data_IF_553290252551
#
_entry.id   IF_553290252551
#
_cell.length_a   1.000
_cell.length_b   1.000
_cell.length_c   1.000
_cell.angle_alpha   90.00
_cell.angle_beta   90.00
_cell.angle_gamma   90.00
#
_symmetry.space_group_name_H-M   'P 1'
#
loop_
_entity.id
_entity.type
_entity.pdbx_description
1 polymer ?
#
# COMPACT_ATOMS: atom_id res chain seq x y z
N UNK A 1 -6.03 4.87 6.83
CA UNK A 1 -6.93 5.48 7.77
C UNK A 1 -8.29 5.86 7.30
N UNK A 2 -9.47 5.45 8.52
CA UNK A 2 -10.75 5.22 8.28
C UNK A 2 -11.61 6.91 8.85
N UNK A 3 -12.54 7.46 7.84
CA UNK A 3 -13.22 8.47 8.58
C UNK A 3 -14.41 8.68 7.50
N UNK A 4 -14.96 10.02 7.93
CA UNK A 4 -16.23 10.10 7.25
C UNK A 4 -16.08 11.47 7.17
N UNK A 5 -16.81 12.60 6.11
CA UNK A 5 -17.79 13.59 5.94
C UNK A 5 -18.91 13.43 5.61
N UNK A 6 -19.24 14.84 5.65
CA UNK A 6 -20.79 14.90 5.29
C UNK A 6 -20.57 15.91 3.87
N UNK A 7 -21.28 15.69 2.98
CA UNK A 7 -21.40 16.58 1.68
C UNK A 7 -22.59 16.25 1.09
N UNK A 8 -23.34 17.69 1.08
CA UNK A 8 -24.64 17.75 0.80
C UNK A 8 -25.85 17.35 1.49
N UNK A 9 -25.59 17.05 2.25
CA UNK A 9 -26.23 16.60 3.58
C UNK A 9 -26.06 15.07 3.55
N UNK A 10 -25.28 14.33 2.68
CA UNK A 10 -25.32 12.71 3.00
C UNK A 10 -23.73 12.38 3.59
N UNK A 11 -23.83 11.35 4.72
CA UNK A 11 -22.20 10.91 5.59
C UNK A 11 -21.66 10.35 4.51
N UNK A 12 -20.72 10.42 4.07
CA UNK A 12 -19.90 9.04 3.41
C UNK A 12 -18.71 8.68 4.18
N UNK A 13 -18.64 7.52 4.62
CA UNK A 13 -17.73 6.77 5.05
C UNK A 13 -16.50 6.45 4.18
N UNK A 14 -15.39 6.43 4.39
CA UNK A 14 -14.02 6.73 3.47
C UNK A 14 -12.72 5.95 3.79
N UNK A 15 -11.89 5.59 3.49
CA UNK A 15 -10.63 5.00 3.79
C UNK A 15 -9.80 5.78 3.17
N UNK A 16 -8.79 6.55 3.59
CA UNK A 16 -7.35 7.31 2.99
C UNK A 16 -5.94 6.35 3.07
N UNK A 17 -6.28 5.30 1.75
CA UNK A 17 -5.03 4.34 1.33
C UNK A 17 -4.15 4.90 0.60
N UNK A 18 -3.07 4.18 0.66
CA UNK A 18 -2.20 4.25 -0.08
C UNK A 18 -1.80 3.37 -1.17
N UNK A 19 -1.43 4.27 -2.52
CA UNK A 19 -1.44 3.94 -3.66
C UNK A 19 -0.37 2.42 -4.34
N UNK A 20 -0.69 1.85 -4.79
CA UNK A 20 0.12 0.47 -5.06
C UNK A 20 -0.14 -0.04 -6.72
N UNK A 21 1.02 0.07 -7.66
CA UNK A 21 0.45 -0.25 -8.94
C UNK A 21 0.60 -2.00 -8.91
N UNK A 22 0.27 -3.10 -9.71
CA UNK A 22 0.22 -4.40 -9.83
C UNK A 22 1.28 -4.56 -10.50
N UNK A 23 1.97 -5.44 -10.20
CA UNK A 23 2.91 -5.56 -11.16
C UNK A 23 3.32 -7.43 -11.26
N UNK A 24 3.39 -7.50 -12.58
CA UNK A 24 3.07 -8.95 -13.50
C UNK A 24 1.04 -9.06 -13.24
N UNK A 25 0.72 -10.19 -14.55
CA UNK A 25 -0.14 -10.36 -14.46
C UNK A 25 -0.38 -11.37 -13.77
N UNK A 26 -0.02 -12.32 -13.61
CA UNK A 26 -0.09 -13.22 -12.33
C UNK A 26 0.57 -12.65 -10.96
N UNK A 27 -0.18 -14.00 -10.15
CA UNK A 27 0.77 -13.90 -8.60
C UNK A 27 2.12 -14.56 -8.87
N UNK A 28 3.23 -13.94 -7.79
CA UNK A 28 4.43 -14.45 -7.34
C UNK A 28 4.27 -16.19 -7.36
N UNK A 29 5.48 -16.81 -8.24
CA UNK A 29 5.08 -18.01 -8.14
C UNK A 29 5.76 -18.82 -6.77
N UNK A 30 6.02 -18.54 -6.73
CA UNK A 30 6.56 -19.21 -4.62
C UNK A 30 5.98 -18.64 -3.75
N UNK A 31 5.28 -17.32 -3.50
CA UNK A 31 4.52 -17.03 -2.55
C UNK A 31 3.14 -17.52 -2.96
N UNK A 32 2.36 -17.05 -4.42
CA UNK A 32 0.75 -16.99 -4.42
C UNK A 32 0.17 -15.91 -4.42
N UNK A 33 1.01 -14.62 -4.39
CA UNK A 33 0.76 -13.68 -3.73
C UNK A 33 0.83 -12.37 -4.97
N UNK A 34 0.06 -11.29 -4.98
CA UNK A 34 0.33 -10.41 -5.79
C UNK A 34 1.23 -9.17 -5.14
N UNK A 35 2.28 -9.23 -6.20
CA UNK A 35 3.42 -8.58 -6.05
C UNK A 35 2.91 -7.13 -6.68
N UNK A 36 3.35 -6.31 -5.66
CA UNK A 36 3.13 -4.24 -5.81
C UNK A 36 4.06 -3.83 -5.81
N UNK A 37 4.19 -2.20 -5.95
CA UNK A 37 4.78 -1.40 -6.04
C UNK A 37 3.97 -0.25 -5.62
N UNK A 38 4.41 0.55 -4.52
CA UNK A 38 3.51 1.79 -3.98
C UNK A 38 4.13 2.94 -4.95
N UNK A 39 3.10 3.98 -4.95
CA UNK A 39 2.88 4.80 -6.01
C UNK A 39 3.69 6.01 -5.30
N UNK A 40 4.21 6.55 -5.89
CA UNK A 40 5.39 7.96 -5.48
C UNK A 40 4.68 9.01 -6.27
N UNK A 41 4.60 10.78 -5.33
CA UNK A 41 4.19 11.50 -6.07
C UNK A 41 5.81 12.09 -6.43
N UNK A 42 5.36 13.09 -7.39
CA UNK A 42 6.56 14.06 -8.07
C UNK A 42 7.82 14.61 -6.93
N UNK A 43 7.52 14.66 -5.41
CA UNK A 43 7.80 15.61 -4.32
C UNK A 43 8.51 13.84 -3.69
N UNK A 44 8.37 12.55 -4.28
CA UNK A 44 8.70 11.23 -3.14
C UNK A 44 7.88 11.08 -1.80
N UNK A 45 6.31 11.72 -1.66
CA UNK A 45 5.46 11.31 -0.78
C UNK A 45 4.83 10.20 -1.11
N UNK A 46 4.30 9.59 -0.35
CA UNK A 46 2.96 8.13 -0.75
C UNK A 46 1.99 8.72 -1.82
N UNK A 47 1.60 8.34 -2.67
CA UNK A 47 0.62 8.84 -3.36
C UNK A 47 -0.65 8.17 -2.40
N UNK A 48 -1.13 8.74 -1.95
CA UNK A 48 -2.53 8.81 -1.06
C UNK A 48 -4.02 9.29 -1.79
N UNK A 49 -4.95 8.38 -1.87
CA UNK A 49 -6.24 8.71 -2.18
C UNK A 49 -7.70 7.98 -1.37
N UNK A 50 -8.64 8.77 -1.41
CA UNK A 50 -9.88 8.30 -0.91
C UNK A 50 -10.40 7.52 -1.49
N UNK A 51 -10.86 6.79 -1.12
CA UNK A 51 -12.05 5.78 -1.20
C UNK A 51 -13.28 5.25 -0.57
N UNK A 52 -14.54 5.25 -1.63
CA UNK A 52 -15.36 5.23 -0.03
C UNK A 52 -15.56 3.54 0.45
N UNK A 53 -15.82 3.39 1.69
CA UNK A 53 -15.39 2.42 2.13
C UNK A 53 -16.05 0.93 1.67
N UNK A 54 -17.57 1.10 0.79
CA UNK A 54 -18.04 0.04 0.17
C UNK A 54 -17.27 -0.84 -0.64
N UNK A 55 -16.12 -0.14 -1.70
CA UNK A 55 -15.03 -0.47 -2.45
C UNK A 55 -14.06 -1.14 -2.24
N UNK A 56 -14.29 -1.52 -0.63
CA UNK A 56 -13.44 -2.13 -0.07
C UNK A 56 -14.04 -3.78 0.19
N UNK A 57 -13.52 -4.50 -0.84
CA UNK A 57 -14.21 -5.69 -1.20
C UNK A 57 -13.51 -7.18 -0.08
N UNK A 58 -12.44 -6.99 0.97
CA UNK A 58 -11.87 -7.34 1.58
C UNK A 58 -10.38 -7.41 1.72
N UNK A 59 -9.78 -7.46 2.69
CA UNK A 59 -8.40 -7.42 3.44
C UNK A 59 -7.52 -8.40 2.46
N UNK A 60 -6.57 -8.44 2.06
CA UNK A 60 -5.28 -9.11 1.81
C UNK A 60 -3.70 -8.32 1.81
N UNK A 61 -2.79 -9.56 2.39
CA UNK A 61 -1.31 -9.53 2.14
C UNK A 61 -1.48 -9.03 0.61
N UNK A 62 -0.63 -7.84 0.91
CA UNK A 62 0.59 -7.32 -0.36
C UNK A 62 1.95 -8.12 0.15
N UNK A 63 2.41 -8.19 -1.19
CA UNK A 63 3.42 -8.77 -0.93
C UNK A 63 4.71 -7.66 -1.92
N UNK A 64 5.46 -7.14 -0.98
CA UNK A 64 6.57 -5.74 -1.61
C UNK A 64 7.15 -6.30 -2.35
N UNK A 65 7.76 -5.50 -3.41
CA UNK A 65 9.13 -5.55 -3.86
C UNK A 65 10.53 -4.94 -2.90
N UNK A 66 11.30 -6.19 -2.92
CA UNK A 66 12.24 -5.95 -2.44
C UNK A 66 13.28 -5.29 -3.14
N UNK A 67 13.85 -3.60 -3.00
CA UNK A 67 14.89 -3.23 -3.71
C UNK A 67 16.03 -4.34 -4.11
N UNK A 68 16.48 -4.02 -5.42
CA UNK A 68 18.27 -4.62 -5.09
C UNK A 68 19.25 -3.92 -4.25
N UNK A 69 18.87 -3.43 -3.35
CA UNK A 69 20.06 -2.49 -2.75
C UNK A 69 20.41 -3.71 -1.25
N UNK A 70 21.42 -4.21 -1.35
CA UNK A 70 21.82 -4.85 0.17
C UNK A 70 21.87 -4.47 1.49
N UNK A 71 20.46 -5.06 2.45
CA UNK A 71 20.91 -4.68 3.20
C UNK A 71 21.78 -4.58 4.04
N UNK A 72 22.11 -3.30 4.60
CA UNK A 72 22.97 -3.04 5.60
C UNK A 72 23.19 -4.13 6.52
N UNK A 73 24.40 -4.58 6.65
CA UNK A 73 24.53 -5.21 7.67
C UNK A 73 24.33 -5.09 9.64
N UNK A 74 24.24 -3.59 9.82
CA UNK A 74 24.23 -3.08 10.73
C UNK A 74 23.03 -2.64 10.91
N UNK A 75 21.75 -3.18 10.29
CA UNK A 75 20.28 -2.72 10.14
C UNK A 75 20.25 -3.69 12.17
N UNK A 76 19.72 -3.34 12.45
CA UNK A 76 19.42 -3.95 14.07
C UNK A 76 17.53 -4.36 13.56
N UNK A 77 17.54 -6.17 13.83
CA UNK A 77 15.60 -6.43 13.46
C UNK A 77 14.37 -5.75 13.08
N UNK A 78 14.57 -4.70 14.34
CA UNK A 78 13.50 -3.94 14.65
C UNK A 78 13.37 -2.21 13.95
N UNK A 79 14.41 -1.99 12.76
CA UNK A 79 14.66 -1.23 12.15
C UNK A 79 14.35 -1.24 10.85
N UNK A 80 14.17 -2.91 10.51
CA UNK A 80 14.25 -3.09 8.90
C UNK A 80 12.38 -3.22 8.42
N UNK A 81 11.49 -3.06 9.40
CA UNK A 81 10.03 -2.55 8.92
C UNK A 81 10.48 -1.61 8.77
N UNK A 82 10.66 -0.15 9.06
CA UNK A 82 10.77 1.03 8.63
C UNK A 82 11.26 1.13 7.38
N UNK A 83 12.01 0.58 6.84
CA UNK A 83 13.12 0.40 5.69
C UNK A 83 12.60 0.02 4.45
N UNK A 84 11.32 -0.63 4.42
CA UNK A 84 10.55 -0.99 3.32
C UNK A 84 9.49 -0.83 2.67
#
# INVERSE_FOLDING_TARGET
MFFSFTFQWVIYPCAAIWQFNKIGDSADEDTGMSMVQPVFLPNHFPHTTVIHIDTVYHAAHLVPIYGSREIPHNIKPYHLYDAF
#
